data_IF_506733018705
#
_entry.id   IF_506733018705
#
_cell.length_a   1.000
_cell.length_b   1.000
_cell.length_c   1.000
_cell.angle_alpha   90.00
_cell.angle_beta   90.00
_cell.angle_gamma   90.00
#
_symmetry.space_group_name_H-M   'P 1'
#
loop_
_entity.id
_entity.type
_entity.pdbx_description
1 polymer ?
#
# COMPACT_ATOMS: atom_id res chain seq x y z
N UNK A 1 -4.35 17.71 9.01
CA UNK A 1 -2.71 18.37 8.63
C UNK A 1 -2.81 17.74 7.40
N UNK A 2 -2.39 18.23 6.64
CA UNK A 2 -2.04 17.84 4.90
C UNK A 2 -0.85 16.91 4.78
N UNK A 3 -0.89 16.07 3.75
CA UNK A 3 0.67 15.21 3.91
C UNK A 3 0.80 15.80 2.24
N UNK A 4 1.81 15.42 2.06
CA UNK A 4 2.25 15.82 0.72
C UNK A 4 2.43 14.15 -0.56
N UNK A 5 2.36 14.58 -1.67
CA UNK A 5 2.53 13.29 -2.31
C UNK A 5 4.09 12.32 -2.01
N UNK A 6 4.91 13.27 -1.54
CA UNK A 6 6.38 12.82 -1.43
C UNK A 6 5.84 12.22 0.25
N UNK A 7 5.83 12.66 1.70
CA UNK A 7 5.26 12.13 2.22
C UNK A 7 4.86 10.99 1.94
N UNK A 8 3.26 10.67 1.67
CA UNK A 8 2.69 9.78 1.30
C UNK A 8 3.10 8.46 0.90
N UNK A 9 4.02 8.71 0.02
CA UNK A 9 5.23 7.55 -0.79
C UNK A 9 5.97 6.69 0.30
N UNK A 10 6.51 8.25 0.65
CA UNK A 10 7.36 7.32 1.20
C UNK A 10 6.45 6.26 2.64
N UNK A 11 5.73 6.98 3.53
CA UNK A 11 5.14 6.07 4.22
C UNK A 11 4.23 4.71 3.43
N UNK A 12 3.84 4.81 2.39
CA UNK A 12 3.37 3.88 1.36
C UNK A 12 4.94 2.69 1.31
N UNK A 13 6.07 3.30 1.38
CA UNK A 13 7.14 2.48 1.29
C UNK A 13 7.32 0.99 2.33
N UNK A 14 7.29 2.17 3.48
CA UNK A 14 7.38 1.55 4.84
C UNK A 14 6.69 0.52 5.18
N UNK A 15 5.42 1.35 4.78
CA UNK A 15 4.20 -0.36 5.07
C UNK A 15 4.37 -1.36 4.57
N UNK A 16 4.84 -1.18 3.03
CA UNK A 16 4.88 -2.81 2.37
C UNK A 16 5.61 -3.24 2.51
N UNK A 17 7.47 -2.48 2.64
CA UNK A 17 8.31 -3.41 2.75
C UNK A 17 8.24 -4.03 4.35
N UNK A 18 7.45 -3.01 5.33
CA UNK A 18 7.33 -4.18 6.72
C UNK A 18 6.76 -5.52 6.15
N UNK A 19 5.77 -5.33 5.80
CA UNK A 19 4.74 -6.43 5.56
C UNK A 19 4.13 -6.78 4.32
N UNK A 20 5.05 -7.03 3.31
CA UNK A 20 5.03 -7.37 1.76
C UNK A 20 4.09 -8.79 1.60
N UNK A 21 3.88 -9.73 3.02
CA UNK A 21 3.68 -11.21 2.81
C UNK A 21 2.21 -10.60 3.81
N UNK A 22 2.08 -9.91 4.24
CA UNK A 22 0.99 -9.92 5.19
C UNK A 22 0.47 -8.61 4.79
N UNK A 23 -0.85 -9.30 3.69
CA UNK A 23 -1.74 -8.17 2.68
C UNK A 23 -2.75 -7.50 4.01
N UNK A 24 -3.13 -8.53 4.61
CA UNK A 24 -4.32 -8.25 5.90
C UNK A 24 -3.79 -6.97 7.03
N UNK A 25 -2.39 -6.87 7.28
CA UNK A 25 -1.85 -6.11 8.14
C UNK A 25 -1.57 -5.24 7.62
N UNK A 26 -1.26 -5.00 6.04
CA UNK A 26 -1.15 -3.92 4.94
C UNK A 26 -2.12 -2.76 5.40
N UNK A 27 -4.00 -4.29 5.04
CA UNK A 27 -5.30 -3.53 5.23
C UNK A 27 -5.02 -2.82 6.09
N UNK A 28 -4.92 -3.65 7.11
CA UNK A 28 -5.41 -2.74 8.92
C UNK A 28 -4.77 -1.33 8.43
N UNK A 29 -3.36 -1.33 8.24
CA UNK A 29 -3.02 -0.05 8.46
C UNK A 29 -3.18 1.11 7.50
N UNK A 30 -3.73 0.48 6.47
CA UNK A 30 -4.14 1.70 5.49
C UNK A 30 -5.48 2.64 5.21
N UNK A 31 -6.18 1.18 6.35
CA UNK A 31 -7.81 1.78 6.06
C UNK A 31 -8.03 3.24 7.42
N UNK A 32 -7.18 3.36 8.27
CA UNK A 32 -7.18 4.10 8.91
C UNK A 32 -6.72 5.82 7.79
N UNK A 33 -5.23 4.94 7.38
CA UNK A 33 -4.81 6.83 6.31
C UNK A 33 -5.58 6.59 5.34
N UNK A 34 -6.70 6.01 4.78
CA UNK A 34 -7.60 5.92 3.43
C UNK A 34 -8.61 7.26 4.08
N UNK A 35 -9.24 6.86 4.93
CA UNK A 35 -9.69 7.72 5.72
C UNK A 35 -9.56 9.29 6.54
N UNK A 36 -7.93 9.57 6.82
CA UNK A 36 -7.48 10.72 7.39
C UNK A 36 -7.07 11.79 6.02
N UNK A 37 -6.92 10.45 5.00
CA UNK A 37 -6.26 11.59 3.61
C UNK A 37 -6.92 10.85 2.48
N UNK A 38 -8.07 11.22 2.53
CA UNK A 38 -9.08 10.49 1.08
C UNK A 38 -8.49 11.06 -0.23
N UNK A 39 -7.63 12.12 -0.21
CA UNK A 39 -7.14 12.82 -1.37
C UNK A 39 -5.95 11.60 -2.14
N UNK A 40 -5.19 11.03 -1.04
CA UNK A 40 -4.19 10.27 -1.63
C UNK A 40 -4.54 9.35 -2.54
N UNK A 41 -4.14 8.52 -3.20
CA UNK A 41 -4.64 7.31 -3.85
C UNK A 41 -3.67 6.58 -3.24
N UNK A 42 -3.79 5.93 -2.26
CA UNK A 42 -2.79 4.85 -1.25
C UNK A 42 -2.98 3.91 -2.02
N UNK A 43 -3.39 3.25 -3.13
CA UNK A 43 -3.69 1.84 -3.75
C UNK A 43 -2.45 2.24 -5.36
N UNK A 44 -2.67 3.09 -6.03
CA UNK A 44 -1.87 3.63 -6.99
C UNK A 44 0.06 3.74 -6.56
N UNK A 45 -0.22 4.32 -5.25
CA UNK A 45 1.10 4.59 -4.21
C UNK A 45 1.66 2.80 -4.19
N UNK A 46 0.75 2.29 -3.69
CA UNK A 46 1.39 0.74 -3.33
C UNK A 46 1.54 0.12 -4.68
N UNK A 47 0.76 0.11 -6.11
CA UNK A 47 1.31 -0.67 -6.86
C UNK A 47 2.60 0.27 -7.52
N UNK A 48 2.57 1.11 -7.43
CA UNK A 48 3.70 1.54 -8.10
C UNK A 48 5.01 1.19 -7.31
N UNK A 49 5.10 1.17 -6.38
CA UNK A 49 6.43 0.93 -4.94
C UNK A 49 6.40 -1.19 -5.55
N UNK A 50 5.28 -1.48 -5.20
CA UNK A 50 5.09 -3.13 -5.56
C UNK A 50 6.23 -3.58 -6.46
N UNK A 51 5.68 -2.93 -8.24
CA UNK A 51 6.08 -3.45 -9.69
C UNK A 51 7.59 -3.05 -9.60
N UNK A 52 8.41 -1.82 -9.07
CA UNK A 52 9.52 -1.29 -9.06
C UNK A 52 10.33 -1.88 -7.90
N UNK A 53 10.11 -3.30 -7.35
CA UNK A 53 10.80 -3.30 -5.92
C UNK A 53 10.57 -4.97 -6.09
N UNK A 54 12.02 -5.21 -6.42
CA UNK A 54 12.40 -6.54 -6.53
C UNK A 54 12.66 -7.47 -5.53
N UNK A 55 12.56 -7.63 -4.34
CA UNK A 55 11.96 -8.50 -3.35
C UNK A 55 10.75 -8.92 -3.27
N UNK A 56 9.73 -7.62 -3.94
CA UNK A 56 8.60 -8.42 -3.79
C UNK A 56 8.36 -9.00 -5.37
N UNK A 57 8.75 -8.70 -6.02
CA UNK A 57 8.76 -9.45 -7.49
C UNK A 57 9.57 -10.78 -7.45
N UNK A 58 9.84 -11.49 -6.27
CA UNK A 58 10.86 -12.80 -6.10
C UNK A 58 9.84 -12.94 -5.38
N UNK A 59 9.05 -12.33 -4.30
CA UNK A 59 8.11 -13.44 -3.82
C UNK A 59 7.06 -13.80 -4.41
N UNK A 60 7.24 -14.39 -5.17
CA UNK A 60 6.33 -14.97 -6.48
C UNK A 60 4.64 -14.19 -6.20
N UNK A 61 4.43 -13.39 -5.27
CA UNK A 61 2.98 -12.87 -5.29
C UNK A 61 2.33 -12.70 -6.45
N UNK A 62 0.93 -12.10 -6.97
CA UNK A 62 0.63 -11.87 -7.85
C UNK A 62 0.36 -9.96 -7.39
N UNK A 63 0.96 -9.17 -7.93
CA UNK A 63 0.65 -8.09 -7.57
C UNK A 63 -0.65 -7.58 -7.64
N UNK A 64 -1.36 -8.23 -8.88
CA UNK A 64 -2.87 -7.50 -8.95
C UNK A 64 -3.58 -8.54 -7.53
N UNK A 65 -3.36 -9.46 -7.55
CA UNK A 65 -4.00 -10.32 -6.12
C UNK A 65 -4.16 -9.94 -5.07
N UNK A 66 -2.91 -9.40 -4.95
CA UNK A 66 -2.31 -8.72 -3.21
C UNK A 66 -2.84 -7.48 -3.30
N UNK A 67 -2.57 -6.35 -4.20
CA UNK A 67 -3.26 -5.10 -4.50
C UNK A 67 -4.94 -5.32 -4.38
N UNK A 68 -5.61 -5.85 -4.87
CA UNK A 68 -7.11 -5.82 -5.40
C UNK A 68 -6.99 -6.48 -3.16
N UNK A 69 -6.89 -7.20 -3.00
CA UNK A 69 -7.12 -7.68 -1.32
C UNK A 69 -6.95 -6.66 -0.49
N UNK A 70 -5.41 -6.33 -0.60
CA UNK A 70 -5.45 -4.77 -0.07
C UNK A 70 -6.73 -3.82 -0.01
N UNK A 71 -7.00 -3.40 -1.28
CA UNK A 71 -7.91 -2.65 -1.45
C UNK A 71 -8.98 -3.02 -0.60
N UNK A 72 -9.59 -4.13 -1.18
CA UNK A 72 -10.47 -4.76 -1.08
C UNK A 72 -10.84 -4.40 0.87
N UNK A 73 -9.88 -4.66 1.68
CA UNK A 73 -10.06 -4.90 3.18
C UNK A 73 -9.71 -3.69 3.50
N UNK A 74 -9.17 -2.64 3.21
CA UNK A 74 -9.16 -1.37 3.31
C UNK A 74 -9.74 -0.14 3.22
N UNK A 75 -10.85 -0.49 2.69
CA UNK A 75 -12.25 0.27 1.91
C UNK A 75 -12.73 1.41 3.58
N UNK A 76 -12.91 2.40 3.47
CA UNK A 76 -13.54 3.08 4.70
C UNK A 76 -14.88 2.51 4.68
#
# INVERSE_FOLDING_TARGET
>A
MAINAADARQLARVILMAYVEDYTTVAAILKPLRQEWPTINWIAELTTIATNWQPFLDSGLSIQWWINEVDRQSQP
#
